data_IF_676732177005
#
_entry.id   IF_676732177005
#
_cell.length_a   1.000
_cell.length_b   1.000
_cell.length_c   1.000
_cell.angle_alpha   90.00
_cell.angle_beta   90.00
_cell.angle_gamma   90.00
#
_symmetry.space_group_name_H-M   'P 1'
#
loop_
_entity.id
_entity.type
_entity.pdbx_description
1 polymer ?
#
# COMPACT_ATOMS: atom_id res chain seq x y z
N UNK A 1 5.56 -40.19 35.86
CA UNK A 1 4.63 -39.85 35.22
C UNK A 1 4.21 -40.98 34.54
N UNK A 2 2.98 -41.48 35.23
CA UNK A 2 1.85 -42.19 34.67
C UNK A 2 1.47 -42.62 33.34
N UNK A 3 1.19 -43.60 32.98
CA UNK A 3 0.53 -43.96 31.53
C UNK A 3 -0.37 -43.20 30.70
N UNK A 4 -1.11 -43.24 32.06
CA UNK A 4 -2.11 -41.95 31.61
C UNK A 4 -1.96 -40.69 31.50
N UNK A 5 -0.88 -40.38 32.22
CA UNK A 5 -0.60 -39.00 32.39
C UNK A 5 -0.11 -38.75 30.85
N UNK A 6 0.90 -39.45 30.15
CA UNK A 6 1.80 -39.59 29.18
C UNK A 6 0.97 -39.96 27.88
N UNK A 7 -0.04 -40.15 27.44
CA UNK A 7 -1.12 -40.74 26.56
C UNK A 7 -2.48 -39.16 26.49
N UNK A 8 -2.43 -38.99 27.43
CA UNK A 8 -3.73 -37.45 28.23
C UNK A 8 -2.52 -36.08 27.35
N UNK A 9 -0.99 -36.15 27.49
CA UNK A 9 -0.38 -35.19 26.90
C UNK A 9 -0.58 -35.43 24.98
N UNK A 10 -0.24 -36.21 24.87
CA UNK A 10 -0.44 -37.06 23.71
C UNK A 10 -1.60 -36.64 23.08
N UNK A 11 -2.78 -36.05 23.60
CA UNK A 11 -4.16 -36.34 22.31
C UNK A 11 -4.02 -35.24 21.66
N UNK A 12 -3.05 -34.04 21.16
CA UNK A 12 -2.90 -33.10 19.91
C UNK A 12 -2.39 -34.24 18.76
N UNK A 13 -1.56 -35.29 19.30
CA UNK A 13 -1.02 -35.90 18.09
C UNK A 13 -1.31 -37.84 17.89
N UNK A 14 -3.28 -37.43 17.46
CA UNK A 14 -3.90 -38.64 17.66
C UNK A 14 -3.10 -40.03 16.95
N UNK A 15 -2.23 -39.67 15.57
CA UNK A 15 -1.08 -41.01 15.11
C UNK A 15 -0.55 -41.08 16.29
N UNK A 16 0.31 -41.06 16.48
CA UNK A 16 1.45 -40.64 17.27
C UNK A 16 0.85 -41.31 18.99
N UNK A 17 0.02 -41.12 19.39
CA UNK A 17 -0.31 -41.34 20.41
C UNK A 17 -1.13 -43.13 20.37
N UNK A 18 -2.17 -43.17 19.25
CA UNK A 18 -2.12 -44.31 18.95
C UNK A 18 -0.95 -45.44 18.69
N UNK A 19 -0.04 -44.81 18.37
CA UNK A 19 1.75 -46.06 18.08
C UNK A 19 1.94 -46.30 19.48
N UNK A 20 2.00 -45.00 20.33
CA UNK A 20 2.51 -45.32 21.68
C UNK A 20 1.54 -46.55 22.04
N UNK A 21 0.25 -46.15 21.98
CA UNK A 21 -0.81 -47.09 22.80
C UNK A 21 -0.27 -48.60 22.63
N UNK A 22 -0.32 -49.11 21.29
CA UNK A 22 -0.26 -49.92 20.43
C UNK A 22 1.01 -51.01 21.06
N UNK A 23 1.84 -49.61 21.20
CA UNK A 23 3.53 -50.63 21.45
C UNK A 23 3.51 -50.92 23.09
N UNK A 24 2.47 -50.43 23.87
CA UNK A 24 2.21 -50.36 25.66
C UNK A 24 1.55 -51.39 25.72
N UNK A 25 0.27 -51.65 24.89
CA UNK A 25 -0.88 -53.23 24.91
C UNK A 25 0.09 -54.61 24.90
N UNK A 26 1.21 -54.89 24.40
CA UNK A 26 2.08 -55.72 24.34
C UNK A 26 3.07 -56.41 25.10
N UNK A 27 3.65 -54.79 26.13
CA UNK A 27 4.39 -54.95 26.76
C UNK A 27 4.87 -55.49 28.50
N UNK A 28 5.39 -56.48 28.95
CA UNK A 28 5.31 -56.15 30.41
C UNK A 28 5.82 -54.80 31.31
N UNK A 29 5.41 -54.89 32.28
CA UNK A 29 5.79 -53.28 32.91
C UNK A 29 7.11 -53.09 33.30
N UNK A 30 7.88 -54.50 33.47
CA UNK A 30 9.32 -54.40 34.22
C UNK A 30 10.53 -53.87 32.95
N UNK A 31 9.98 -53.37 31.90
CA UNK A 31 11.00 -52.84 30.70
C UNK A 31 10.58 -51.80 30.63
N UNK A 32 11.00 -50.59 30.92
CA UNK A 32 11.49 -49.29 30.74
C UNK A 32 11.40 -48.59 29.20
N UNK A 33 10.36 -47.70 28.66
CA UNK A 33 10.40 -47.16 27.32
C UNK A 33 11.47 -46.03 27.47
N UNK A 34 12.13 -46.07 26.58
CA UNK A 34 12.92 -44.98 25.85
C UNK A 34 12.27 -44.49 24.89
N UNK A 35 11.72 -43.09 25.02
CA UNK A 35 11.79 -42.30 23.64
C UNK A 35 12.65 -41.62 23.73
N UNK A 36 13.31 -41.68 21.88
CA UNK A 36 14.07 -40.77 21.70
C UNK A 36 13.36 -39.79 20.69
N UNK A 37 14.03 -38.23 21.40
CA UNK A 37 13.39 -37.23 20.23
C UNK A 37 14.40 -37.06 19.39
N UNK A 38 13.73 -37.12 17.96
CA UNK A 38 14.99 -37.15 16.90
C UNK A 38 14.19 -35.72 16.24
N UNK A 39 15.11 -34.45 16.13
CA UNK A 39 14.94 -33.23 15.33
C UNK A 39 14.42 -33.84 14.27
N UNK A 40 13.52 -33.38 13.45
CA UNK A 40 12.52 -33.74 12.27
C UNK A 40 14.17 -33.10 10.94
N UNK A 41 14.15 -34.09 9.87
CA UNK A 41 15.04 -33.16 9.12
C UNK A 41 14.70 -32.23 8.00
N UNK A 42 13.20 -31.67 8.50
CA UNK A 42 12.84 -30.45 7.83
C UNK A 42 12.03 -30.30 9.38
N UNK A 43 12.33 -28.98 9.51
CA UNK A 43 11.45 -27.88 10.43
C UNK A 43 9.87 -28.12 9.78
N UNK A 44 8.88 -28.06 10.19
CA UNK A 44 7.44 -27.87 9.90
C UNK A 44 7.24 -26.67 9.58
N UNK A 45 7.64 -26.25 9.05
CA UNK A 45 7.51 -24.61 8.01
C UNK A 45 6.83 -24.42 7.01
N UNK A 46 5.91 -23.64 6.68
CA UNK A 46 5.40 -23.54 5.66
C UNK A 46 6.39 -22.74 4.69
N UNK A 47 7.42 -23.66 4.09
CA UNK A 47 7.99 -22.92 3.21
C UNK A 47 7.35 -22.08 1.60
N UNK A 48 6.55 -22.77 1.52
CA UNK A 48 5.82 -22.40 0.37
C UNK A 48 4.91 -21.01 0.72
N UNK A 49 4.34 -20.38 1.70
CA UNK A 49 3.40 -19.18 2.33
C UNK A 49 5.01 -17.89 2.49
N UNK A 50 6.40 -19.20 2.81
CA UNK A 50 7.63 -18.16 3.37
C UNK A 50 8.41 -17.57 1.70
N UNK A 51 8.15 -18.46 1.09
CA UNK A 51 8.63 -18.26 -0.07
C UNK A 51 7.65 -16.67 -1.05
N UNK A 52 6.28 -16.93 -0.77
CA UNK A 52 5.21 -16.22 -1.42
C UNK A 52 5.24 -14.52 -0.58
N UNK A 53 5.38 -14.82 0.63
CA UNK A 53 5.92 -13.79 1.68
C UNK A 53 6.94 -12.81 1.52
N UNK A 54 7.86 -13.62 1.62
CA UNK A 54 9.08 -12.75 0.92
C UNK A 54 9.19 -12.22 -0.46
N UNK A 55 8.24 -12.36 -1.70
CA UNK A 55 7.98 -12.37 -2.91
C UNK A 55 7.24 -10.66 -2.52
N UNK A 56 6.48 -10.72 -2.00
CA UNK A 56 5.16 -9.71 -1.63
C UNK A 56 6.03 -8.38 -0.66
N UNK A 57 6.94 -9.02 -0.09
CA UNK A 57 7.86 -8.26 1.16
C UNK A 57 8.64 -7.47 0.49
N UNK A 58 9.04 -7.54 -0.84
CA UNK A 58 10.16 -7.25 -2.07
C UNK A 58 9.26 -6.42 -3.47
N UNK A 59 8.24 -6.85 -3.78
CA UNK A 59 7.34 -6.27 -4.43
C UNK A 59 6.94 -4.92 -3.55
N UNK A 60 6.73 -5.39 -2.59
CA UNK A 60 6.48 -3.64 -1.61
C UNK A 60 7.38 -3.14 -1.31
N UNK A 61 8.50 -3.18 -1.21
CA UNK A 61 9.87 -2.53 -0.80
C UNK A 61 9.92 -1.59 -2.43
N UNK A 62 10.23 -2.39 -3.56
CA UNK A 62 10.65 -1.60 -4.50
C UNK A 62 9.60 -0.30 -4.94
N UNK A 63 7.83 -0.97 -4.80
CA UNK A 63 6.94 -0.17 -4.90
C UNK A 63 6.98 0.90 -4.10
N UNK A 64 7.98 0.59 -3.21
CA UNK A 64 7.56 1.94 -2.33
C UNK A 64 8.85 2.87 -2.61
N UNK A 65 10.02 2.38 -2.97
CA UNK A 65 10.72 3.28 -3.26
C UNK A 65 10.81 4.02 -4.86
N UNK A 66 10.30 3.26 -5.47
CA UNK A 66 9.53 4.05 -6.61
C UNK A 66 8.77 4.91 -6.27
N UNK A 67 8.03 4.73 -5.82
CA UNK A 67 7.01 6.35 -4.94
C UNK A 67 7.16 7.19 -4.73
N UNK A 68 8.60 7.14 -3.73
CA UNK A 68 9.45 7.76 -3.12
C UNK A 68 10.07 8.65 -4.46
N UNK A 69 11.29 7.91 -5.33
CA UNK A 69 11.31 8.97 -6.17
C UNK A 69 10.75 9.79 -7.56
N UNK A 70 9.52 9.08 -7.95
CA UNK A 70 8.58 9.75 -8.36
C UNK A 70 7.65 10.36 -7.70
N UNK A 71 7.84 10.85 -6.38
CA UNK A 71 7.11 12.27 -5.56
C UNK A 71 8.51 13.02 -5.58
N UNK A 72 9.22 13.10 -5.54
CA UNK A 72 10.67 13.79 -5.67
C UNK A 72 10.95 14.02 -6.64
N UNK A 73 10.73 13.90 -8.56
CA UNK A 73 10.80 14.15 -9.60
C UNK A 73 9.41 14.62 -9.68
N UNK A 74 8.64 13.99 -9.41
CA UNK A 74 7.03 14.78 -9.59
C UNK A 74 7.27 16.42 -8.80
N UNK A 75 7.31 16.17 -7.54
CA UNK A 75 7.74 17.79 -7.36
C UNK A 75 8.42 18.86 -7.96
N UNK A 76 9.66 18.48 -8.36
CA UNK A 76 10.69 19.29 -9.16
C UNK A 76 9.80 19.65 -10.21
N UNK A 77 9.17 18.88 -11.27
CA UNK A 77 8.70 19.06 -12.88
C UNK A 77 7.56 19.85 -12.18
N UNK A 78 6.86 19.47 -11.51
CA UNK A 78 5.51 20.51 -11.01
C UNK A 78 6.01 22.03 -10.55
N UNK A 79 7.22 22.12 -9.74
CA UNK A 79 7.30 23.58 -9.54
C UNK A 79 8.25 23.77 -10.51
N UNK A 80 8.53 23.42 -11.87
CA UNK A 80 8.92 24.04 -13.21
C UNK A 80 7.95 24.14 -14.07
N UNK A 81 6.49 23.45 -13.47
CA UNK A 81 5.52 23.58 -14.31
C UNK A 81 4.90 25.29 -14.84
N UNK A 82 4.90 25.83 -13.90
CA UNK A 82 4.49 27.01 -13.77
C UNK A 82 5.01 28.21 -14.77
N UNK A 83 6.21 27.73 -14.96
CA UNK A 83 7.24 28.84 -15.91
C UNK A 83 7.48 28.04 -17.39
N UNK A 84 7.15 26.46 -17.14
CA UNK A 84 7.64 25.93 -18.78
C UNK A 84 6.68 24.70 -19.09
N UNK A 85 5.65 24.76 -19.71
CA UNK A 85 4.56 23.88 -20.24
C UNK A 85 5.32 21.81 -20.32
N UNK A 86 6.32 21.64 -20.92
CA UNK A 86 6.87 20.64 -20.72
C UNK A 86 7.03 20.04 -19.96
N UNK A 87 7.10 20.62 -18.26
CA UNK A 87 7.38 20.31 -17.30
C UNK A 87 5.90 19.85 -16.63
N UNK A 88 4.95 20.48 -16.85
CA UNK A 88 3.84 20.24 -16.51
C UNK A 88 3.05 19.26 -17.16
N UNK A 89 3.20 18.60 -18.14
CA UNK A 89 3.36 17.57 -18.93
C UNK A 89 3.98 16.39 -18.37
N UNK A 90 5.33 16.78 -17.71
CA UNK A 90 5.76 15.64 -17.51
C UNK A 90 5.58 15.14 -15.94
N UNK A 91 4.89 16.13 -15.22
CA UNK A 91 4.39 16.00 -14.06
C UNK A 91 3.17 15.33 -14.03
N UNK A 92 2.54 15.58 -14.71
CA UNK A 92 1.19 14.76 -15.32
C UNK A 92 1.58 13.45 -15.67
N UNK A 93 2.48 13.10 -16.58
CA UNK A 93 2.50 11.97 -16.59
C UNK A 93 3.23 11.21 -15.32
N UNK A 94 3.89 11.43 -14.75
CA UNK A 94 4.88 11.32 -13.42
C UNK A 94 3.43 11.02 -12.54
N UNK A 95 2.35 11.75 -11.95
CA UNK A 95 1.42 11.73 -11.55
C UNK A 95 0.18 10.17 -11.82
N UNK A 96 0.29 10.22 -12.87
CA UNK A 96 -0.48 9.06 -13.38
C UNK A 96 0.31 7.76 -13.34
N UNK A 97 1.74 7.47 -13.53
CA UNK A 97 2.33 6.93 -12.80
C UNK A 97 2.67 5.99 -11.26
N UNK A 98 2.59 7.31 -10.31
CA UNK A 98 2.28 7.14 -9.38
C UNK A 98 0.94 6.56 -8.49
N UNK A 99 -0.20 7.04 -9.73
CA UNK A 99 -1.24 6.33 -9.14
C UNK A 99 -2.00 4.78 -9.54
N UNK A 100 -0.97 4.54 -10.27
CA UNK A 100 -0.73 3.03 -11.03
C UNK A 100 -0.40 1.98 -10.24
N UNK A 101 1.14 2.79 -9.23
CA UNK A 101 1.90 2.50 -8.02
C UNK A 101 0.70 2.16 -6.81
N UNK A 102 -0.13 3.05 -6.59
CA UNK A 102 -1.03 3.48 -5.48
C UNK A 102 -1.98 2.52 -5.73
N UNK A 103 -2.71 2.77 -6.92
CA UNK A 103 -3.49 0.93 -6.91
C UNK A 103 -2.98 0.15 -6.57
N UNK A 104 -1.74 -0.45 -7.00
CA UNK A 104 -1.11 -1.74 -6.57
C UNK A 104 -0.61 -2.05 -5.08
N UNK A 105 -0.81 -1.01 -4.16
CA UNK A 105 -0.39 -0.85 -2.84
C UNK A 105 -1.81 -1.32 -2.39
N UNK A 106 -2.57 -1.21 -2.76
CA UNK A 106 -3.97 -1.07 -2.14
C UNK A 106 -3.99 0.37 -1.55
N UNK A 107 -3.58 1.67 -0.87
CA UNK A 107 -3.46 2.59 -0.53
C UNK A 107 -4.57 3.71 -1.57
N UNK A 108 -5.54 3.66 -0.83
CA UNK A 108 -6.76 5.14 -1.47
C UNK A 108 -6.10 6.27 -1.27
N UNK A 109 -5.60 6.92 -0.13
CA UNK A 109 -5.33 8.19 0.34
C UNK A 109 -4.56 8.47 -0.30
N UNK A 110 -3.16 7.67 -0.92
CA UNK A 110 -2.25 7.72 -1.69
C UNK A 110 -2.67 7.46 -3.36
N UNK A 111 -3.99 7.24 -3.56
CA UNK A 111 -4.73 7.72 -4.99
C UNK A 111 -5.17 8.67 -5.08
N UNK A 112 -5.35 9.16 -3.80
CA UNK A 112 -6.16 10.98 -4.22
C UNK A 112 -5.15 11.68 -3.86
N UNK A 113 -4.18 11.43 -3.18
CA UNK A 113 -2.51 12.35 -2.93
C UNK A 113 -2.61 12.53 -4.96
N UNK A 114 -2.19 11.79 -5.54
CA UNK A 114 -2.28 11.44 -7.22
C UNK A 114 -2.71 12.45 -7.71
N UNK A 115 -4.00 11.93 -7.67
CA UNK A 115 -5.18 12.94 -8.22
C UNK A 115 -5.09 14.13 -8.07
N UNK A 116 -4.82 14.80 -6.96
CA UNK A 116 -4.22 16.07 -6.44
C UNK A 116 -2.95 16.70 -7.17
N UNK A 117 -2.32 15.43 -7.43
CA UNK A 117 -0.96 16.26 -8.17
C UNK A 117 -1.04 16.15 -10.03
N UNK A 118 -1.95 15.33 -10.04
CA UNK A 118 -2.75 15.58 -11.31
C UNK A 118 -3.17 17.17 -11.83
N UNK A 119 -4.02 17.21 -10.60
CA UNK A 119 -4.88 18.54 -10.74
C UNK A 119 -4.01 19.71 -10.58
N UNK A 120 -3.24 19.66 -9.96
CA UNK A 120 -1.46 20.44 -10.58
C UNK A 120 -1.43 21.16 -11.50
N UNK A 121 -0.89 19.80 -12.19
CA UNK A 121 -0.44 19.72 -13.56
C UNK A 121 -1.56 20.06 -14.85
N UNK A 122 -2.86 19.71 -14.66
CA UNK A 122 -3.87 20.48 -15.00
C UNK A 122 -4.17 22.11 -15.16
N UNK A 123 -4.44 22.50 -13.88
CA UNK A 123 -3.80 23.87 -13.44
C UNK A 123 -2.87 24.89 -14.59
N UNK A 124 -1.64 24.23 -14.39
CA UNK A 124 -0.25 24.63 -14.79
C UNK A 124 -0.82 24.83 -16.44
N UNK A 125 -1.52 23.87 -17.38
CA UNK A 125 -2.32 23.52 -18.72
C UNK A 125 -3.44 24.52 -18.83
N UNK A 126 -3.48 25.42 -17.84
CA UNK A 126 -4.83 25.88 -18.00
C UNK A 126 -6.07 24.81 -18.18
N UNK A 127 -5.91 23.27 -18.02
CA UNK A 127 -7.46 23.17 -17.99
C UNK A 127 -8.16 23.02 -16.80
N UNK A 128 -8.63 23.82 -16.10
CA UNK A 128 -9.30 24.79 -15.26
C UNK A 128 -10.41 23.57 -14.66
N UNK A 129 -11.39 23.37 -15.78
CA UNK A 129 -12.42 22.60 -15.63
C UNK A 129 -12.48 21.18 -15.19
N UNK A 130 -11.17 20.38 -15.73
CA UNK A 130 -11.33 19.26 -15.45
C UNK A 130 -10.37 18.92 -13.79
N UNK A 131 -9.22 20.37 -13.84
CA UNK A 131 -9.09 19.97 -12.59
C UNK A 131 -9.53 20.40 -11.27
N UNK A 132 -10.79 21.52 -11.48
CA UNK A 132 -11.76 21.32 -10.37
C UNK A 132 -12.94 20.28 -10.41
N UNK A 133 -12.98 19.43 -11.19
CA UNK A 133 -13.73 18.30 -10.97
C UNK A 133 -12.97 17.01 -9.98
N UNK A 134 -11.63 17.00 -10.21
CA UNK A 134 -10.94 16.55 -9.44
C UNK A 134 -10.78 16.58 -7.75
N UNK A 135 -10.44 17.93 -7.92
CA UNK A 135 -10.17 18.71 -6.71
C UNK A 135 -11.82 18.03 -6.03
N UNK A 136 -13.06 18.70 -6.30
CA UNK A 136 -14.35 18.65 -5.82
C UNK A 136 -14.35 17.20 -5.54
N UNK A 137 -14.11 16.15 -6.37
CA UNK A 137 -14.24 14.77 -6.09
C UNK A 137 -13.63 14.33 -5.28
N UNK A 138 -11.95 14.39 -5.11
CA UNK A 138 -11.45 13.87 -3.64
C UNK A 138 -11.65 14.89 -2.45
N UNK A 139 -12.17 16.46 -2.35
CA UNK A 139 -12.53 16.59 -1.19
C UNK A 139 -13.77 16.13 -0.87
N UNK A 140 -14.84 15.99 -1.39
CA UNK A 140 -15.96 15.07 -1.21
C UNK A 140 -15.81 13.69 -0.72
N UNK A 141 -14.92 12.45 -1.18
CA UNK A 141 -15.06 11.67 -0.69
C UNK A 141 -14.19 11.78 0.15
N UNK A 142 -13.41 12.46 0.56
CA UNK A 142 -12.55 12.39 2.24
C UNK A 142 -13.68 13.12 3.13
N UNK A 143 -14.25 13.93 2.45
CA UNK A 143 -15.12 14.72 4.02
C UNK A 143 -15.99 13.13 4.20
N UNK A 144 -16.57 12.41 3.95
CA UNK A 144 -17.10 11.53 3.85
C UNK A 144 -16.90 10.35 4.48
N UNK A 145 -15.76 10.29 4.42
CA UNK A 145 -14.75 9.04 5.24
C UNK A 145 -15.08 9.70 7.24
N UNK A 146 -14.99 8.47 7.86
CA UNK A 146 -15.58 8.38 9.09
C UNK A 146 -14.64 9.28 10.42
N UNK A 147 -13.29 8.82 9.23
CA UNK A 147 -11.85 9.80 9.53
C UNK A 147 -11.02 10.52 8.76
N UNK A 148 -11.82 11.73 8.11
CA UNK A 148 -11.06 12.62 7.71
C UNK A 148 -9.91 12.23 7.61
N UNK A 149 -8.61 12.36 6.36
CA UNK A 149 -6.87 12.66 6.34
C UNK A 149 -7.30 14.40 6.35
N UNK A 150 -7.12 14.91 7.67
CA UNK A 150 -6.50 16.16 7.67
C UNK A 150 -6.03 16.74 6.56
N UNK A 151 -4.76 16.09 6.34
CA UNK A 151 -3.67 17.07 5.63
C UNK A 151 -4.16 16.51 4.13
N UNK A 152 -5.01 15.79 3.63
CA UNK A 152 -5.44 15.74 2.27
C UNK A 152 -6.90 16.70 2.03
N UNK A 153 -7.62 17.10 2.97
CA UNK A 153 -8.48 18.00 2.85
C UNK A 153 -7.81 19.46 2.98
N UNK A 154 -7.06 19.36 3.69
CA UNK A 154 -5.96 20.66 3.42
C UNK A 154 -4.98 21.17 1.64
N UNK A 155 -5.13 19.73 1.70
CA UNK A 155 -4.16 19.85 0.12
C UNK A 155 -5.43 20.01 -0.77
N UNK A 156 -6.68 20.00 -0.81
CA UNK A 156 -7.75 20.13 -1.78
C UNK A 156 -7.83 21.67 -1.25
N UNK A 157 -7.67 22.41 -0.65
CA UNK A 157 -8.05 23.55 -0.17
C UNK A 157 -6.66 24.34 -0.53
N UNK A 158 -5.66 23.97 -0.51
CA UNK A 158 -4.09 25.15 -0.97
C UNK A 158 -4.53 24.71 -2.63
N UNK A 159 -5.24 23.69 -3.43
CA UNK A 159 -5.17 23.20 -4.85
C UNK A 159 -5.87 24.71 -5.45
N UNK A 160 -6.88 24.30 -4.53
CA UNK A 160 -8.26 24.84 -4.89
C UNK A 160 -8.13 26.69 -5.33
N UNK A 161 -7.44 27.11 -4.17
CA UNK A 161 -6.77 28.43 -3.85
C UNK A 161 -6.02 28.99 -5.31
N UNK A 162 -4.94 27.86 -5.67
CA UNK A 162 -4.14 27.86 -6.59
C UNK A 162 -4.82 27.73 -8.09
N UNK A 163 -5.54 27.02 -8.24
CA UNK A 163 -6.60 27.23 -9.33
C UNK A 163 -7.63 28.18 -9.07
N UNK A 164 -8.24 28.75 -8.37
CA UNK A 164 -8.70 30.27 -8.68
C UNK A 164 -7.83 31.22 -8.75
N UNK A 165 -6.82 31.58 -8.12
CA UNK A 165 -5.65 32.56 -8.51
C UNK A 165 -4.87 32.71 -10.51
N UNK A 166 -4.74 31.46 -10.55
CA UNK A 166 -4.33 30.92 -11.85
C UNK A 166 -5.72 31.18 -13.53
N UNK A 167 -6.42 30.34 -12.42
CA UNK A 167 -8.13 31.24 -13.75
C UNK A 167 -7.88 32.26 -13.88
N UNK A 168 -8.31 32.76 -12.25
CA UNK A 168 -8.49 34.23 -12.62
C UNK A 168 -7.14 35.37 -13.78
N UNK A 169 -6.09 35.09 -13.16
CA UNK A 169 -5.06 35.27 -14.21
C UNK A 169 -4.90 35.17 -15.46
N UNK A 170 -5.43 33.45 -15.79
CA UNK A 170 -5.55 33.62 -17.07
C UNK A 170 -7.24 34.57 -17.91
N UNK A 171 -7.68 34.67 -17.78
CA UNK A 171 -9.24 35.50 -18.03
C UNK A 171 -8.69 36.99 -18.09
N UNK A 172 -7.97 37.50 -16.83
CA UNK A 172 -7.38 39.07 -17.60
C UNK A 172 -6.49 39.29 -18.48
N UNK A 173 -5.32 37.57 -18.72
CA UNK A 173 -4.52 37.96 -19.88
C UNK A 173 -5.29 38.02 -21.02
N UNK A 174 -6.32 36.89 -21.16
CA UNK A 174 -7.09 36.81 -22.17
C UNK A 174 -8.23 38.40 -22.78
N UNK A 175 -8.55 38.94 -21.54
CA UNK A 175 -9.20 40.45 -22.11
C UNK A 175 -8.11 40.85 -22.29
N UNK A 176 -6.81 41.43 -21.97
CA UNK A 176 -5.94 42.13 -22.28
C UNK A 176 -5.65 42.19 -23.85
N UNK A 177 -5.81 40.94 -24.13
CA UNK A 177 -5.35 40.37 -25.83
C UNK A 177 -6.67 40.96 -26.40
N UNK A 178 -7.98 41.05 -26.33
CA UNK A 178 -9.10 41.41 -26.72
C UNK A 178 -9.13 42.88 -26.94
N UNK A 179 -8.43 43.80 -26.46
CA UNK A 179 -8.25 45.17 -26.10
C UNK A 179 -7.46 45.92 -27.47
#
# INVERSE_FOLDING_TARGET
MQLVDLLLNLRYFPRFRLKVANELVNRKPSNPITIKLVPPAQEHLDYHWGQRAVHMIWELIELTELMAWLSTLGGAFSALGDYQLACADTAAKISLHQMKLAFRLGDPSLVARCQLYLAISLIQRCEFATAKQIIQRVYRSERKQTEPETRLLKMCQGIWAKLRYEYDLHQRNEARIKT
#
